data_IF_496564932921
#
_entry.id   IF_496564932921
#
_cell.length_a   1.000
_cell.length_b   1.000
_cell.length_c   1.000
_cell.angle_alpha   90.00
_cell.angle_beta   90.00
_cell.angle_gamma   90.00
#
_symmetry.space_group_name_H-M   'P 1'
#
loop_
_entity.id
_entity.type
_entity.pdbx_description
1 polymer ?
#
# COMPACT_ATOMS: atom_id res chain seq x y z
N UNK A 1 14.34 -8.27 -3.71
CA UNK A 1 13.36 -7.46 -4.95
C UNK A 1 12.75 -8.44 -5.58
N UNK A 2 11.99 -8.18 -5.66
CA UNK A 2 10.25 -8.51 -6.16
C UNK A 2 10.39 -8.08 -7.79
N UNK A 3 10.40 -8.91 -8.52
CA UNK A 3 10.42 -8.46 -9.87
C UNK A 3 9.33 -9.78 -10.58
N UNK A 4 8.32 -8.88 -10.85
CA UNK A 4 7.13 -9.91 -10.89
C UNK A 4 6.88 -9.31 -12.92
N UNK A 5 7.71 -10.12 -13.73
CA UNK A 5 7.72 -9.92 -14.97
C UNK A 5 6.21 -10.59 -15.78
N UNK A 6 6.06 -9.55 -16.61
CA UNK A 6 5.11 -10.20 -18.05
C UNK A 6 5.42 -9.94 -19.14
N UNK A 7 7.00 -9.36 -19.32
CA UNK A 7 7.72 -9.33 -20.30
C UNK A 7 8.43 -10.29 -21.27
N UNK A 8 7.50 -10.70 -22.15
CA UNK A 8 8.12 -11.35 -23.33
C UNK A 8 8.77 -10.00 -24.07
N UNK A 9 10.41 -9.73 -23.88
CA UNK A 9 11.21 -9.13 -24.13
C UNK A 9 10.78 -9.56 -26.12
N UNK A 10 10.01 -9.51 -26.87
CA UNK A 10 10.33 -9.30 -28.26
C UNK A 10 10.65 -8.00 -29.12
N UNK A 11 12.00 -8.19 -29.94
CA UNK A 11 12.98 -6.59 -30.39
C UNK A 11 11.50 -6.15 -31.38
N UNK A 12 10.71 -6.34 -31.60
CA UNK A 12 9.56 -5.95 -32.18
C UNK A 12 8.33 -5.09 -31.83
N UNK A 13 8.62 -4.16 -30.83
CA UNK A 13 7.43 -2.78 -30.20
C UNK A 13 7.61 -2.02 -31.07
N UNK A 14 7.65 -2.10 -32.17
CA UNK A 14 7.15 -1.15 -33.37
C UNK A 14 5.56 -0.60 -33.20
N UNK A 15 5.40 0.31 -32.37
CA UNK A 15 4.46 0.97 -31.94
C UNK A 15 4.35 2.04 -30.43
N UNK A 16 4.00 3.20 -31.06
CA UNK A 16 4.55 4.24 -29.79
C UNK A 16 4.41 4.49 -28.22
N UNK A 17 3.93 2.97 -28.02
CA UNK A 17 2.90 2.60 -26.53
C UNK A 17 3.84 3.23 -25.32
N UNK A 18 4.09 4.22 -24.52
CA UNK A 18 5.34 4.51 -23.79
C UNK A 18 4.79 3.31 -22.76
N UNK A 19 5.78 2.31 -22.44
CA UNK A 19 5.69 1.48 -21.17
C UNK A 19 5.84 1.63 -19.77
N UNK A 20 4.60 1.68 -18.72
CA UNK A 20 4.84 2.23 -17.46
C UNK A 20 5.31 0.74 -16.69
N UNK A 21 5.83 1.35 -15.71
CA UNK A 21 6.40 0.39 -13.94
C UNK A 21 5.84 1.00 -13.17
N UNK A 22 5.27 0.00 -12.42
CA UNK A 22 5.58 0.94 -10.94
C UNK A 22 6.19 0.36 -10.07
N UNK A 23 6.96 0.97 -9.40
CA UNK A 23 7.92 1.00 -8.08
C UNK A 23 7.31 1.32 -6.89
N UNK A 24 7.51 -0.05 -6.09
CA UNK A 24 7.00 -0.14 -4.79
C UNK A 24 8.08 0.22 -3.46
N UNK A 25 8.15 0.82 -2.44
CA UNK A 25 9.28 1.02 -1.83
C UNK A 25 9.45 1.34 -0.24
N UNK A 26 10.09 0.69 0.82
CA UNK A 26 9.80 0.85 1.82
C UNK A 26 9.57 2.36 2.49
N UNK A 27 8.79 2.44 3.38
CA UNK A 27 8.78 3.93 4.24
C UNK A 27 9.23 4.65 4.34
N UNK A 28 10.29 5.65 4.24
CA UNK A 28 11.15 5.91 5.22
C UNK A 28 10.49 6.76 5.90
N UNK A 29 9.51 8.02 5.95
CA UNK A 29 8.66 8.55 7.02
C UNK A 29 7.14 8.58 6.65
N UNK A 30 6.71 7.85 7.69
CA UNK A 30 4.54 8.19 7.45
C UNK A 30 4.67 9.08 8.41
N UNK A 31 4.00 10.57 7.97
CA UNK A 31 3.23 11.35 9.04
C UNK A 31 2.03 10.98 8.97
N UNK A 32 1.80 11.23 10.17
CA UNK A 32 -0.05 11.27 10.35
C UNK A 32 -0.69 12.11 9.52
N UNK A 33 -1.76 11.76 9.08
CA UNK A 33 -2.30 12.95 7.78
C UNK A 33 -1.80 12.78 6.57
N UNK A 34 -0.61 12.09 5.90
CA UNK A 34 -0.09 12.25 4.62
C UNK A 34 -0.70 12.55 3.65
N UNK A 35 -2.03 11.19 3.75
CA UNK A 35 -2.53 10.90 2.70
C UNK A 35 -3.88 11.47 3.28
N UNK A 36 -4.42 12.52 3.94
CA UNK A 36 -5.79 12.76 4.20
C UNK A 36 -6.78 13.31 3.15
N UNK A 37 -5.87 14.13 2.67
CA UNK A 37 -6.35 14.86 1.11
C UNK A 37 -7.07 13.61 0.11
N UNK A 38 -6.49 12.59 -0.17
CA UNK A 38 -6.88 11.80 -1.36
C UNK A 38 -7.94 11.25 -0.39
N UNK A 39 -7.77 10.31 0.96
CA UNK A 39 -8.83 10.09 1.73
C UNK A 39 -10.04 10.35 1.64
N UNK A 40 -9.81 11.37 1.53
CA UNK A 40 -11.28 12.14 1.65
C UNK A 40 -11.82 13.01 0.31
N UNK A 41 -11.48 12.64 -0.80
CA UNK A 41 -11.08 13.25 -2.04
C UNK A 41 -11.70 12.40 -2.99
N UNK A 42 -11.19 11.25 -3.29
CA UNK A 42 -10.82 9.96 -4.05
C UNK A 42 -11.17 8.83 -3.59
N UNK A 43 -12.68 8.63 -4.15
CA UNK A 43 -13.34 7.28 -3.91
C UNK A 43 -12.51 5.95 -4.10
N UNK A 44 -12.06 5.95 -4.91
CA UNK A 44 -10.83 4.90 -5.27
C UNK A 44 -9.99 4.30 -4.15
N UNK A 45 -9.17 5.67 -3.86
CA UNK A 45 -8.22 5.59 -2.74
C UNK A 45 -8.96 5.42 -1.19
N UNK A 46 -10.36 5.76 -1.25
CA UNK A 46 -10.77 5.46 0.02
C UNK A 46 -11.26 4.00 0.52
N UNK A 47 -12.08 3.91 -0.85
CA UNK A 47 -12.22 2.43 -0.90
C UNK A 47 -10.99 1.25 -0.84
N UNK A 48 -10.05 1.60 -1.32
CA UNK A 48 -8.82 0.80 -1.24
C UNK A 48 -8.41 0.70 0.27
N UNK A 49 -8.32 1.84 0.85
CA UNK A 49 -8.04 1.92 2.33
C UNK A 49 -8.71 0.56 3.18
N UNK A 50 -10.44 1.19 2.89
CA UNK A 50 -11.23 0.31 3.54
C UNK A 50 -11.11 -0.76 3.19
N UNK A 51 -10.80 -1.71 2.04
CA UNK A 51 -10.87 -2.82 2.01
C UNK A 51 -9.58 -3.72 2.66
N UNK A 52 -8.36 -3.05 2.83
CA UNK A 52 -7.18 -2.76 3.77
C UNK A 52 -7.41 -3.28 5.12
N UNK A 53 -8.33 -1.98 5.83
CA UNK A 53 -9.48 -2.08 7.40
C UNK A 53 -9.66 -3.27 7.15
N UNK A 54 -10.70 -4.36 6.79
CA UNK A 54 -11.29 -4.69 6.89
C UNK A 54 -10.85 -6.41 6.30
N UNK A 55 -9.41 -5.88 6.18
CA UNK A 55 -8.49 -7.48 6.47
C UNK A 55 -7.65 -7.49 7.49
N UNK A 56 -7.70 -6.46 7.98
CA UNK A 56 -6.78 -5.90 8.98
C UNK A 56 -7.13 -5.87 10.53
N UNK A 57 -8.56 -6.01 10.48
CA UNK A 57 -9.52 -5.98 11.83
C UNK A 57 -9.29 -7.53 12.96
N UNK A 58 -8.22 -8.02 12.69
CA UNK A 58 -8.33 -9.28 13.55
C UNK A 58 -6.41 -8.67 14.03
N UNK A 59 -5.98 -7.87 12.94
CA UNK A 59 -4.27 -7.99 13.28
C UNK A 59 -4.27 -6.68 13.90
N UNK A 60 -4.92 -5.75 13.51
CA UNK A 60 -4.53 -4.26 14.03
C UNK A 60 -6.15 -4.05 14.90
N UNK A 61 -5.53 -3.26 16.17
CA UNK A 61 -6.38 -2.54 16.86
C UNK A 61 -7.55 -1.69 16.27
N UNK A 62 -6.60 -0.49 15.83
CA UNK A 62 -6.57 0.76 15.67
C UNK A 62 -7.01 0.75 13.54
N UNK A 63 -7.67 1.28 13.20
CA UNK A 63 -8.03 0.96 11.26
C UNK A 63 -6.95 2.18 10.98
N UNK A 64 -6.44 1.77 10.12
CA UNK A 64 -5.76 2.48 8.96
C UNK A 64 -5.99 3.76 8.77
N UNK A 65 -7.38 3.97 8.78
CA UNK A 65 -8.01 5.40 7.93
C UNK A 65 -8.10 6.25 9.24
N UNK A 66 -7.94 5.62 10.62
CA UNK A 66 -7.75 6.66 11.34
C UNK A 66 -6.49 7.48 11.81
N UNK A 67 -5.85 6.95 11.20
CA UNK A 67 -4.35 7.57 11.09
C UNK A 67 -4.14 8.38 9.83
N UNK A 68 -4.79 8.54 8.74
CA UNK A 68 -5.07 9.14 7.61
C UNK A 68 -5.74 10.53 7.61
N UNK A 69 -6.53 10.23 8.63
CA UNK A 69 -8.09 11.42 9.01
C UNK A 69 -8.39 11.11 10.77
N UNK A 70 -7.12 11.45 11.76
CA UNK A 70 -7.14 11.54 13.00
C UNK A 70 -8.29 12.68 13.15
N UNK A 71 -9.42 11.96 14.04
CA UNK A 71 -10.33 12.47 14.84
C UNK A 71 -9.41 13.18 15.60
N UNK A 72 -9.86 14.90 15.80
CA UNK A 72 -9.08 15.85 17.01
C UNK A 72 -9.33 15.84 18.28
N UNK A 73 -10.64 14.75 18.51
CA UNK A 73 -10.46 14.50 20.35
C UNK A 73 -10.05 13.38 20.24
N UNK A 74 -9.82 12.49 19.19
CA UNK A 74 -9.23 11.20 19.63
C UNK A 74 -6.92 11.15 19.59
N UNK A 75 -7.16 12.32 18.85
CA UNK A 75 -5.48 12.29 17.74
C UNK A 75 -4.45 12.60 19.38
N UNK A 76 -5.14 12.99 20.41
CA UNK A 76 -4.29 13.83 21.57
C UNK A 76 -3.61 12.29 22.49
N UNK A 77 -4.09 11.25 22.29
CA UNK A 77 -3.25 10.15 23.13
C UNK A 77 -2.92 9.08 22.87
N UNK A 78 -3.68 8.72 21.52
CA UNK A 78 -3.00 6.81 21.05
C UNK A 78 -2.56 7.20 19.89
N UNK A 79 -2.81 8.15 18.75
CA UNK A 79 -2.30 7.77 17.63
C UNK A 79 -0.90 8.32 17.29
N UNK A 80 -0.47 9.36 17.65
CA UNK A 80 0.61 9.77 17.74
C UNK A 80 1.84 8.89 18.91
N UNK A 81 1.42 8.10 19.37
CA UNK A 81 2.12 7.14 20.29
C UNK A 81 2.21 5.74 19.07
N UNK A 82 1.31 5.09 19.24
CA UNK A 82 1.27 4.07 18.08
C UNK A 82 1.50 3.87 16.88
N UNK A 83 1.73 5.18 16.25
CA UNK A 83 2.64 4.96 14.95
C UNK A 83 3.72 5.47 15.18
N UNK A 84 4.36 6.16 16.39
CA UNK A 84 5.76 6.37 16.33
C UNK A 84 6.19 4.93 17.56
N UNK A 85 5.29 4.07 18.14
CA UNK A 85 5.58 2.86 18.33
C UNK A 85 5.87 1.62 17.73
N UNK A 86 5.21 1.87 16.64
CA UNK A 86 5.30 0.07 16.19
C UNK A 86 5.85 0.16 14.74
N UNK A 87 6.75 -0.34 14.20
CA UNK A 87 7.15 -0.78 12.81
C UNK A 87 6.15 -1.11 11.86
N UNK A 88 5.02 -2.15 12.52
CA UNK A 88 4.16 -2.62 12.21
C UNK A 88 2.98 -1.61 11.33
N UNK A 89 3.05 -0.53 12.44
CA UNK A 89 1.74 0.63 12.06
C UNK A 89 2.20 1.04 10.56
N UNK A 90 3.37 1.46 10.55
CA UNK A 90 4.31 1.95 9.73
C UNK A 90 4.42 1.15 8.36
N UNK A 91 4.47 0.50 8.65
CA UNK A 91 4.41 -1.05 7.12
C UNK A 91 3.46 -1.13 6.80
N UNK A 92 2.09 -1.52 7.41
CA UNK A 92 0.65 -1.69 7.02
C UNK A 92 0.35 -0.49 6.31
N UNK A 93 0.24 0.36 7.20
CA UNK A 93 -0.48 1.92 6.10
C UNK A 93 0.76 2.30 5.25
N UNK A 94 1.74 1.90 4.84
CA UNK A 94 2.50 2.15 4.08
C UNK A 94 2.36 1.22 2.62
N UNK A 95 1.99 0.20 2.95
CA UNK A 95 1.57 -0.63 2.31
C UNK A 95 0.23 -0.38 1.44
N UNK A 96 -0.74 0.10 2.33
CA UNK A 96 -2.28 0.54 1.59
C UNK A 96 -2.06 1.82 1.53
N UNK A 97 -1.43 2.95 1.51
CA UNK A 97 -1.58 4.00 0.86
C UNK A 97 -0.56 3.59 -1.08
N UNK A 98 0.23 2.79 -0.65
CA UNK A 98 0.90 2.49 -1.98
C UNK A 98 -0.24 1.60 -2.83
N UNK A 99 -0.71 0.73 -2.26
CA UNK A 99 -2.02 -0.21 -2.84
C UNK A 99 -3.04 0.92 -3.56
N UNK A 100 -3.53 1.61 -3.04
CA UNK A 100 -4.46 2.84 -2.94
C UNK A 100 -4.32 3.75 -4.48
N UNK A 101 -2.75 4.05 -4.10
CA UNK A 101 -2.53 4.71 -5.42
C UNK A 101 -2.44 3.82 -6.45
N UNK A 102 -1.66 2.97 -6.52
CA UNK A 102 -1.80 2.00 -7.83
C UNK A 102 -3.20 2.18 -8.24
N UNK A 103 -3.95 1.10 -7.43
CA UNK A 103 -5.70 1.29 -7.50
C UNK A 103 -6.13 2.72 -8.41
N UNK A 104 -5.98 3.43 -8.14
CA UNK A 104 -6.11 4.84 -8.25
C UNK A 104 -5.80 4.97 -10.04
N UNK A 105 -4.08 4.85 -10.19
CA UNK A 105 -3.66 4.92 -11.81
C UNK A 105 -4.05 3.89 -12.43
N UNK A 106 -4.60 2.68 -12.15
CA UNK A 106 -4.86 1.33 -12.83
C UNK A 106 -6.54 2.03 -13.30
N UNK A 107 -7.04 2.66 -12.24
CA UNK A 107 -8.70 2.91 -12.41
C UNK A 107 -8.90 3.87 -13.97
N UNK A 108 -7.79 5.13 -13.87
CA UNK A 108 -7.20 5.89 -14.78
C UNK A 108 -6.93 5.47 -16.28
N UNK A 109 -6.49 4.44 -16.85
CA UNK A 109 -6.36 4.13 -17.24
C UNK A 109 -4.48 3.55 -17.42
N UNK A 110 -4.01 3.76 -16.51
CA UNK A 110 -2.64 3.39 -16.54
C UNK A 110 -2.06 1.93 -15.95
N UNK A 111 -1.92 1.32 -16.91
CA UNK A 111 -1.61 -0.02 -16.61
C UNK A 111 -0.28 -0.50 -16.30
N UNK A 112 0.27 -0.80 -15.43
CA UNK A 112 1.37 -1.06 -15.20
C UNK A 112 1.69 -2.43 -16.28
N UNK A 113 2.73 -2.17 -16.93
CA UNK A 113 3.99 -3.61 -17.66
C UNK A 113 4.18 -4.77 -17.05
N UNK A 114 4.94 -3.98 -15.79
CA UNK A 114 6.01 -4.44 -14.47
C UNK A 114 5.81 -4.01 -13.54
N UNK A 115 5.66 -4.77 -12.18
CA UNK A 115 6.14 -4.15 -11.08
C UNK A 115 6.95 -4.98 -10.23
N UNK A 116 7.63 -3.64 -9.60
CA UNK A 116 8.83 -3.64 -8.61
C UNK A 116 8.77 -3.45 -7.42
N UNK A 117 8.98 -4.43 -6.25
CA UNK A 117 9.19 -3.92 -4.92
C UNK A 117 10.40 -4.21 -4.11
N UNK A 118 10.77 -3.32 -3.27
CA UNK A 118 11.40 -4.01 -2.11
C UNK A 118 11.19 -3.67 -0.59
N UNK A 119 12.17 -4.55 0.13
CA UNK A 119 11.47 -4.35 1.44
C UNK A 119 9.93 -4.41 1.44
N UNK A 120 9.33 -3.71 2.29
CA UNK A 120 7.61 -3.75 1.86
C UNK A 120 6.89 -3.82 0.77
N UNK A 121 7.32 -2.56 0.18
CA UNK A 121 7.08 -3.09 -1.23
C UNK A 121 6.47 -3.94 -2.19
N UNK A 122 7.16 -5.10 -2.07
CA UNK A 122 7.77 -6.25 -2.17
C UNK A 122 6.24 -7.03 -1.80
N UNK A 123 5.41 -6.53 -0.92
CA UNK A 123 4.14 -6.69 -1.04
C UNK A 123 3.48 -6.37 -1.84
N UNK A 124 3.50 -4.98 -2.05
CA UNK A 124 2.40 -4.66 -2.56
C UNK A 124 2.62 -4.68 -4.10
N UNK A 125 3.57 -4.78 -4.58
CA UNK A 125 4.15 -5.46 -5.87
C UNK A 125 3.32 -7.00 -6.49
N UNK A 126 3.74 -7.92 -5.49
CA UNK A 126 3.20 -8.97 -5.36
C UNK A 126 1.44 -9.33 -5.58
N UNK A 127 0.73 -8.32 -4.84
CA UNK A 127 -0.65 -7.60 -4.83
C UNK A 127 -0.94 -7.27 -6.06
N UNK A 128 -0.36 -6.53 -6.99
CA UNK A 128 -0.90 -5.24 -7.73
C UNK A 128 -0.94 -5.90 -8.88
N UNK A 129 0.29 -7.38 -8.84
CA UNK A 129 0.67 -8.54 -9.89
C UNK A 129 -0.25 -9.71 -10.00
N UNK A 130 -1.26 -9.50 -8.65
CA UNK A 130 -1.95 -10.58 -8.81
C UNK A 130 -1.30 -12.00 -8.22
N UNK A 131 -0.37 -12.09 -7.95
CA UNK A 131 0.41 -12.98 -7.63
C UNK A 131 0.63 -13.38 -5.93
N UNK A 132 -0.18 -12.44 -5.14
CA UNK A 132 -0.63 -12.73 -3.70
C UNK A 132 -2.31 -11.65 -3.90
N UNK A 133 -2.83 -13.12 -3.30
CA UNK A 133 -4.71 -11.60 -3.13
C UNK A 133 -4.28 -10.21 -2.03
N UNK A 134 -5.18 -9.95 -2.12
CA UNK A 134 -5.18 -8.42 -0.54
C UNK A 134 -4.88 -9.14 0.76
N UNK A 135 -5.61 -10.24 1.13
CA UNK A 135 -5.50 -11.01 1.93
C UNK A 135 -4.50 -11.37 2.40
N UNK A 136 -4.15 -12.34 1.52
CA UNK A 136 -2.66 -12.59 2.11
C UNK A 136 -1.44 -11.89 2.43
N UNK A 137 -1.47 -11.07 0.97
CA UNK A 137 -0.15 -10.04 1.67
C UNK A 137 0.06 -9.14 2.62
N UNK A 138 -1.31 -8.63 3.23
CA UNK A 138 -1.46 -8.38 4.25
C UNK A 138 -1.19 -8.88 5.46
N UNK A 139 -1.43 -10.40 5.35
CA UNK A 139 -1.54 -10.98 6.70
C UNK A 139 -0.05 -11.81 6.84
N UNK A 140 0.94 -11.75 5.77
CA UNK A 140 1.86 -11.83 5.35
C UNK A 140 2.95 -10.92 6.14
N UNK A 141 2.38 -9.61 5.82
CA UNK A 141 3.61 -8.52 6.16
C UNK A 141 3.09 -8.28 7.95
N UNK A 142 1.97 -8.71 8.00
CA UNK A 142 1.66 -8.45 9.85
C UNK A 142 2.30 -9.47 10.78
N UNK A 143 2.25 -11.01 10.20
CA UNK A 143 3.79 -11.68 10.50
C UNK A 143 4.63 -11.57 10.31
N UNK A 144 5.19 -10.65 9.16
CA UNK A 144 6.99 -10.27 9.42
C UNK A 144 6.94 -9.30 10.70
N UNK A 145 5.91 -8.36 10.41
CA UNK A 145 6.22 -7.45 11.62
C UNK A 145 6.30 -7.75 12.89
N UNK A 146 5.16 -9.05 13.49
CA UNK A 146 5.09 -10.00 14.19
C UNK A 146 6.50 -10.10 15.10
N UNK A 147 7.37 -10.88 14.17
CA UNK A 147 8.68 -11.27 14.03
C UNK A 147 9.84 -10.22 14.35
N UNK A 148 10.16 -9.10 13.77
CA UNK A 148 10.75 -7.89 14.19
C UNK A 148 10.61 -7.14 15.01
N UNK A 149 9.87 -7.42 16.14
CA UNK A 149 9.10 -6.51 17.09
C UNK A 149 10.37 -6.99 19.03
#
# INVERSE_FOLDING_TARGET
MVIVDRISMSSEDADGEKKVVFLFSPPEHQDVGLAAALFKLDPVFEASIQLCDEVLKDFLPVPLGSFLCPDPELANNLFADALRITSRYTCVLAFAVQYALAKRWMKQGVEPKAVLGYGTGEYVAACISGALSLRSALELLCRREALTQ
#
